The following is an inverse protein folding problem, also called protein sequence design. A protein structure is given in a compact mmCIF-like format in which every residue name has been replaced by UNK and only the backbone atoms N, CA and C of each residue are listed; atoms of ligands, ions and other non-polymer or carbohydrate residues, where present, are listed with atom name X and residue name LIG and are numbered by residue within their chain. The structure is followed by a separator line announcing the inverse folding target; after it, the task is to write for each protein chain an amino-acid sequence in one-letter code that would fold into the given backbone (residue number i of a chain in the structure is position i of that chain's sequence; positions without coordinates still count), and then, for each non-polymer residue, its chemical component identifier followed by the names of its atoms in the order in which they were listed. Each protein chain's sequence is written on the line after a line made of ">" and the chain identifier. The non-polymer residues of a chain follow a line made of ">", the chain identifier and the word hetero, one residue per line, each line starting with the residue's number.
data_IF_430790605408
#
_entry.id   IF_430790605408
#
_cell.length_a   1.000
_cell.length_b   1.000
_cell.length_c   1.000
_cell.angle_alpha   90.00
_cell.angle_beta   90.00
_cell.angle_gamma   90.00
#
_symmetry.space_group_name_H-M   'P 1'
#
loop_
_entity.id
_entity.type
_entity.pdbx_description
1 polymer ?
#
# COMPACT_ATOMS: atom_id res chain seq x y z
N UNK A 1 -3.73 -14.93 -8.06
CA UNK A 1 -4.57 -13.82 -7.56
C UNK A 1 -4.15 -12.83 -8.46
N UNK A 2 -5.03 -12.17 -9.09
CA UNK A 2 -5.17 -10.50 -9.96
C UNK A 2 -5.06 -9.38 -8.53
N UNK A 3 -4.69 -8.11 -9.68
CA UNK A 3 -4.26 -7.22 -8.74
C UNK A 3 -5.67 -6.39 -7.80
N UNK A 4 -6.70 -6.22 -8.48
CA UNK A 4 -8.29 -6.23 -7.94
C UNK A 4 -8.39 -7.02 -6.46
N UNK A 5 -8.00 -8.17 -6.69
CA UNK A 5 -8.47 -9.42 -5.44
C UNK A 5 -7.28 -8.97 -4.57
N UNK A 6 -6.45 -9.11 -4.69
CA UNK A 6 -5.32 -8.54 -3.83
C UNK A 6 -5.62 -7.51 -3.09
N UNK A 7 -6.00 -6.30 -3.37
CA UNK A 7 -6.64 -5.11 -2.43
C UNK A 7 -7.59 -5.29 -1.65
N UNK A 8 -9.02 -6.07 -1.98
CA UNK A 8 -9.73 -6.48 -1.53
C UNK A 8 -9.50 -7.24 -0.40
N UNK A 9 -8.41 -8.40 -0.59
CA UNK A 9 -7.88 -9.02 0.66
C UNK A 9 -7.20 -8.29 1.96
N UNK A 10 -6.94 -6.91 1.18
CA UNK A 10 -6.05 -6.18 1.93
C UNK A 10 -6.82 -5.17 2.94
N UNK A 11 -8.13 -5.00 1.83
CA UNK A 11 -9.24 -3.65 2.57
C UNK A 11 -9.83 -4.78 4.06
N UNK A 12 -9.97 -6.24 3.83
CA UNK A 12 -10.69 -7.09 4.42
C UNK A 12 -9.78 -7.31 5.60
N UNK A 13 -8.43 -7.37 5.48
CA UNK A 13 -7.86 -7.70 6.90
C UNK A 13 -7.45 -6.91 7.47
N UNK A 14 -7.44 -5.77 6.91
CA UNK A 14 -7.14 -4.09 7.48
C UNK A 14 -8.74 -3.71 8.66
N UNK A 15 -9.38 -4.10 8.29
CA UNK A 15 -11.12 -3.56 8.38
C UNK A 15 -11.57 -1.91 7.91
N UNK A 16 -10.03 -1.44 6.97
CA UNK A 16 -10.26 -0.24 6.63
C UNK A 16 -11.16 -0.03 5.49
N UNK A 17 -12.10 0.76 5.12
CA UNK A 17 -13.04 0.93 3.45
C UNK A 17 -12.08 0.79 2.28
N UNK A 18 -12.42 0.01 1.93
CA UNK A 18 -11.94 -0.57 0.16
C UNK A 18 -11.53 0.87 -0.56
N UNK A 19 -12.18 1.45 -0.87
CA UNK A 19 -12.09 2.92 -1.24
C UNK A 19 -10.54 3.38 -0.82
N UNK A 20 -10.37 3.46 0.65
CA UNK A 20 -9.51 4.28 1.25
C UNK A 20 -8.18 3.56 0.44
N UNK A 21 -8.38 2.20 0.84
CA UNK A 21 -7.27 1.19 0.68
C UNK A 21 -6.96 1.27 -1.02
N UNK A 22 -7.49 1.02 -2.02
CA UNK A 22 -7.58 1.04 -3.42
C UNK A 22 -7.13 2.66 -3.73
N UNK A 23 -7.40 3.23 -3.32
CA UNK A 23 -6.88 4.93 -3.50
C UNK A 23 -5.51 4.79 -3.14
N UNK A 24 -5.06 4.52 -1.58
CA UNK A 24 -3.92 4.88 -1.71
C UNK A 24 -2.91 3.86 -2.23
N UNK A 25 -3.07 2.47 -2.43
CA UNK A 25 -2.36 1.76 -3.00
C UNK A 25 -2.58 1.99 -4.43
N UNK A 26 -2.95 2.88 -5.08
CA UNK A 26 -3.28 3.44 -6.69
C UNK A 26 -1.96 4.48 -6.31
N UNK A 27 -2.22 5.04 -5.59
CA UNK A 27 -1.17 6.32 -5.51
C UNK A 27 0.37 6.18 -5.11
N UNK A 28 0.57 5.09 -4.41
CA UNK A 28 1.96 3.86 -4.04
C UNK A 28 2.59 3.40 -5.00
N UNK A 29 1.36 2.63 -5.86
CA UNK A 29 1.89 1.98 -7.33
C UNK A 29 2.29 3.34 -8.55
N UNK A 30 1.41 4.00 -8.35
CA UNK A 30 1.74 5.10 -9.23
C UNK A 30 2.98 5.80 -9.24
N UNK A 31 3.78 5.81 -7.77
CA UNK A 31 5.02 6.61 -7.38
C UNK A 31 6.24 5.56 -8.19
N UNK A 32 6.22 3.91 -8.40
CA UNK A 32 6.91 2.93 -8.56
C UNK A 32 6.47 2.73 -10.02
N UNK A 33 5.74 3.58 -10.66
CA UNK A 33 5.26 2.92 -12.11
C UNK A 33 4.59 2.28 -12.29
N UNK A 34 4.13 1.33 -11.21
CA UNK A 34 3.29 0.02 -11.45
C UNK A 34 1.95 0.22 -11.74
N UNK A 35 0.85 -0.62 -12.28
CA UNK A 35 -0.08 -0.89 -13.05
C UNK A 35 -0.66 -1.75 -11.80
N UNK A 36 -1.99 -0.95 -11.26
CA UNK A 36 -2.40 -1.61 -10.25
C UNK A 36 -3.47 -2.92 -10.55
N UNK A 37 -3.29 -2.92 -12.32
CA UNK A 37 -4.27 -4.33 -12.39
C UNK A 37 -3.46 -5.48 -13.00
N UNK A 38 -1.81 -5.21 -12.99
CA UNK A 38 -0.87 -6.20 -13.04
C UNK A 38 -0.03 -6.47 -11.52
N UNK A 39 -0.94 -5.92 -10.72
CA UNK A 39 -0.15 -6.00 -9.40
C UNK A 39 0.12 -7.31 -8.71
N UNK A 40 1.38 -7.84 -8.87
CA UNK A 40 1.51 -9.36 -8.13
C UNK A 40 1.51 -8.99 -6.51
N UNK A 41 1.63 -10.40 -5.83
CA UNK A 41 1.85 -10.49 -4.49
C UNK A 41 2.87 -9.70 -4.43
N UNK A 42 4.04 -10.20 -4.86
CA UNK A 42 5.45 -9.41 -4.35
C UNK A 42 5.55 -8.18 -4.88
N UNK A 43 4.95 -7.52 -5.42
CA UNK A 43 4.64 -6.10 -5.70
C UNK A 43 4.55 -5.56 -4.60
N UNK A 44 3.13 -5.58 -4.32
CA UNK A 44 2.28 -5.37 -3.58
C UNK A 44 3.40 -5.49 -1.79
N UNK A 45 3.47 -6.88 -1.60
CA UNK A 45 4.90 -6.93 -0.52
C UNK A 45 5.77 -5.82 -0.15
N UNK A 46 6.71 -5.44 -1.52
CA UNK A 46 7.58 -4.31 -1.52
C UNK A 46 7.20 -2.67 -1.29
N UNK A 47 5.79 -2.50 -2.01
CA UNK A 47 5.08 -1.18 -1.81
C UNK A 47 4.66 -1.06 -0.31
N UNK A 48 4.31 -1.91 0.28
CA UNK A 48 3.84 -1.95 1.78
C UNK A 48 4.92 -1.54 2.38
N UNK A 49 6.30 -2.22 2.15
CA UNK A 49 7.24 -2.17 3.40
C UNK A 49 8.00 -1.10 3.21
N UNK A 50 7.81 -0.85 1.68
CA UNK A 50 8.73 1.31 1.38
C UNK A 50 7.27 1.88 2.21
N UNK A 51 6.24 2.14 1.82
CA UNK A 51 5.51 2.64 2.83
C UNK A 51 5.41 2.77 4.38
N UNK A 52 5.60 1.50 4.72
CA UNK A 52 5.65 1.55 6.12
C UNK A 52 6.75 2.02 6.67
N UNK A 53 8.07 2.28 6.15
CA UNK A 53 9.68 3.09 6.38
C UNK A 53 9.42 3.90 6.20
N UNK A 54 8.42 4.85 5.53
CA UNK A 54 8.47 5.97 5.49
C UNK A 54 7.44 6.73 5.92
N UNK A 55 6.27 5.81 6.86
CA UNK A 55 5.77 6.50 7.73
C UNK A 55 6.26 6.28 9.33
N UNK A 56 7.00 5.39 9.44
CA UNK A 56 8.17 5.17 10.42
C UNK A 56 9.05 6.23 10.81
N UNK A 57 9.77 6.31 9.49
CA UNK A 57 10.26 8.03 9.83
C UNK A 57 9.88 9.17 9.53
N UNK A 58 8.70 9.39 8.90
CA UNK A 58 7.95 10.91 8.95
C UNK A 58 7.73 10.68 10.92
N UNK A 59 7.06 9.74 11.27
CA UNK A 59 6.71 9.37 12.97
C UNK A 59 7.82 9.75 13.72
N UNK A 60 9.39 9.13 13.47
CA UNK A 60 10.29 9.32 14.14
C UNK A 60 10.55 11.36 14.23
N UNK A 61 10.77 11.43 12.81
CA UNK A 61 10.96 12.66 12.98
C UNK A 61 9.73 13.74 13.47
N UNK A 62 8.39 13.73 13.83
CA UNK A 62 7.49 13.89 14.37
C UNK A 62 7.78 13.63 16.00
N UNK A 63 8.58 13.08 16.49
CA UNK A 63 8.41 12.58 18.01
C UNK A 63 9.51 12.04 17.89
N UNK A 64 10.68 12.48 17.94
CA UNK A 64 11.90 12.55 18.20
C UNK A 64 11.77 13.91 18.68
N UNK A 65 12.80 14.19 20.11
CA UNK A 65 12.74 15.29 20.77
C UNK A 65 14.15 16.33 20.33
#
# INVERSE_FOLDING_TARGET
>A
MRGAELLNVVAEATGLPQSLIVQEIRQLAQKEGLCIDQLTLDDLRSLLAEYLQDVLISAKARYSP
#
